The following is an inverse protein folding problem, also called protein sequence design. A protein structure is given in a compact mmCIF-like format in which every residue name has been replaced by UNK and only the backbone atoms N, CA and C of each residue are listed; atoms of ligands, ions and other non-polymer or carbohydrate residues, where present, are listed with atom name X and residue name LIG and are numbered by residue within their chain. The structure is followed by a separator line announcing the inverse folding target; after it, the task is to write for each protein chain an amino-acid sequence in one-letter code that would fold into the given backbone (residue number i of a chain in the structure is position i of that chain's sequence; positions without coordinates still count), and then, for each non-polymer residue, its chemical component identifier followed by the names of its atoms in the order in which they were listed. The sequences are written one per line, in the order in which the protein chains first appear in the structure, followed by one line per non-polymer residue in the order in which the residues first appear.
data_IF_830228643977
#
_entry.id   IF_830228643977
#
_cell.length_a   1.000
_cell.length_b   1.000
_cell.length_c   1.000
_cell.angle_alpha   90.00
_cell.angle_beta   90.00
_cell.angle_gamma   90.00
#
_symmetry.space_group_name_H-M   'P 1'
#
loop_
_entity.id
_entity.type
_entity.pdbx_description
1 polymer ?
#
# COMPACT_ATOMS: atom_id res chain seq x y z
N UNK A 1 -1.50 1.68 18.16
CA UNK A 1 -1.61 2.91 18.75
C UNK A 1 -2.95 3.22 18.25
N UNK A 2 -3.81 3.40 19.73
CA UNK A 2 -5.68 3.56 19.26
C UNK A 2 -5.84 4.77 17.85
N UNK A 3 -5.51 5.28 17.97
CA UNK A 3 -5.44 6.90 16.97
C UNK A 3 -5.03 6.67 15.78
N UNK A 4 -5.13 5.55 14.97
CA UNK A 4 -4.58 5.29 13.92
C UNK A 4 -5.23 3.73 12.90
N UNK A 5 -5.80 4.20 11.42
CA UNK A 5 -5.71 2.97 11.03
C UNK A 5 -4.75 2.61 10.07
N UNK A 6 -4.27 0.92 10.36
CA UNK A 6 -3.16 0.63 9.76
C UNK A 6 -3.86 -1.00 8.38
N UNK A 7 -3.11 -1.03 7.44
CA UNK A 7 -3.50 -1.70 6.19
C UNK A 7 -1.97 -2.29 5.75
N UNK A 8 -1.77 -3.59 5.62
CA UNK A 8 -0.67 -4.07 4.79
C UNK A 8 -1.19 -5.08 3.57
N UNK A 9 -0.95 -4.36 2.61
CA UNK A 9 -1.58 -4.80 0.96
C UNK A 9 -0.11 -6.04 0.34
N UNK A 10 -0.22 -6.80 -0.63
CA UNK A 10 0.93 -7.20 -1.35
C UNK A 10 0.28 -6.94 -2.87
N UNK A 11 1.21 -6.50 -3.86
CA UNK A 11 1.27 -6.43 -5.14
C UNK A 11 2.33 -7.25 -6.07
N UNK A 12 2.25 -7.87 -6.95
CA UNK A 12 3.26 -8.46 -7.65
C UNK A 12 3.16 -7.08 -8.98
N UNK A 13 4.89 -7.03 -9.11
CA UNK A 13 5.28 -6.15 -10.45
C UNK A 13 6.41 -6.26 -10.71
N UNK A 14 6.30 -6.19 -12.41
CA UNK A 14 7.78 -6.49 -13.34
C UNK A 14 9.24 -5.78 -12.09
N UNK A 15 9.99 -6.74 -11.74
CA UNK A 15 11.40 -6.15 -11.18
C UNK A 15 11.74 -4.90 -11.52
N UNK A 16 11.86 -4.52 -13.08
CA UNK A 16 12.64 -3.21 -13.55
C UNK A 16 11.59 -2.22 -13.29
N UNK A 17 10.41 -2.32 -12.55
CA UNK A 17 9.43 -0.79 -12.20
C UNK A 17 9.57 -1.31 -10.69
N UNK A 18 9.69 -2.34 -10.26
CA UNK A 18 9.61 -2.30 -8.37
C UNK A 18 10.00 -1.19 -8.18
N UNK A 19 11.12 -0.60 -8.37
CA UNK A 19 11.64 0.79 -7.27
C UNK A 19 10.85 1.82 -7.54
N UNK A 20 10.49 1.97 -9.25
CA UNK A 20 9.53 3.02 -9.55
C UNK A 20 8.22 2.78 -9.47
N UNK A 21 7.27 1.99 -9.02
CA UNK A 21 5.97 2.18 -8.45
C UNK A 21 6.41 2.21 -6.74
N UNK A 22 7.18 1.83 -6.51
CA UNK A 22 7.85 2.35 -4.52
C UNK A 22 7.65 3.78 -4.98
N UNK A 23 8.39 4.59 -5.31
CA UNK A 23 8.21 5.46 -5.22
C UNK A 23 7.31 6.51 -5.56
N UNK A 24 6.52 6.06 -6.48
CA UNK A 24 5.08 6.82 -7.07
C UNK A 24 3.93 6.48 -6.43
N UNK A 25 3.69 5.03 -5.06
CA UNK A 25 2.73 4.94 -4.52
C UNK A 25 3.28 5.46 -3.24
N UNK A 26 4.69 5.62 -2.86
CA UNK A 26 5.10 6.72 -1.21
C UNK A 26 5.03 8.00 -1.80
N UNK A 27 5.07 8.58 -2.91
CA UNK A 27 4.82 9.70 -3.30
C UNK A 27 3.13 10.05 -3.31
N UNK A 28 2.54 9.66 -4.01
CA UNK A 28 0.77 9.64 -4.16
C UNK A 28 0.64 9.70 -3.05
N UNK A 29 0.83 9.01 -1.43
CA UNK A 29 0.40 8.42 -0.32
C UNK A 29 1.43 10.16 0.77
N UNK A 30 1.51 10.77 0.33
CA UNK A 30 2.46 11.86 0.77
C UNK A 30 2.11 13.13 1.50
N UNK A 31 2.25 13.47 2.46
CA UNK A 31 1.35 14.48 2.86
C UNK A 31 1.78 15.80 2.12
N UNK A 32 3.38 15.64 1.73
CA UNK A 32 3.90 16.96 1.03
C UNK A 32 2.73 16.80 -0.62
N UNK A 33 2.09 16.31 -0.61
CA UNK A 33 1.08 16.59 -2.25
C UNK A 33 0.52 17.57 -1.60
N UNK A 34 -0.16 18.41 -2.57
CA UNK A 34 -1.04 19.48 -3.07
C UNK A 34 -2.59 18.94 -2.50
N UNK A 35 -2.89 17.43 -3.29
CA UNK A 35 -4.29 16.73 -2.57
C UNK A 35 -3.97 15.87 -2.09
N UNK A 36 -3.36 15.74 -0.51
CA UNK A 36 -3.04 14.49 0.05
C UNK A 36 -4.39 13.96 0.55
N UNK A 37 -4.63 12.41 0.49
CA UNK A 37 -5.43 11.37 0.72
C UNK A 37 -5.93 11.46 2.12
N UNK A 38 -4.73 11.97 3.21
CA UNK A 38 -5.12 11.65 4.18
C UNK A 38 -4.20 10.12 4.68
N UNK A 39 -3.81 9.40 3.58
CA UNK A 39 -3.01 8.15 3.83
C UNK A 39 -1.43 8.43 4.22
N UNK A 40 -1.00 7.54 5.12
CA UNK A 40 1.06 7.80 4.52
C UNK A 40 0.92 5.80 3.93
N UNK A 41 2.03 6.03 3.03
CA UNK A 41 2.36 4.88 2.74
C UNK A 41 4.03 4.35 2.81
N UNK A 42 4.17 3.13 2.86
CA UNK A 42 5.82 2.71 2.73
C UNK A 42 5.44 1.28 1.97
N UNK A 43 6.55 1.51 1.18
CA UNK A 43 6.49 0.14 0.70
C UNK A 43 7.78 -0.41 0.21
N UNK A 44 7.84 -1.76 0.75
CA UNK A 44 9.01 -2.89 0.71
C UNK A 44 8.87 -3.64 -0.49
N UNK A 45 10.57 -3.53 -1.16
CA UNK A 45 10.28 -4.40 -2.50
C UNK A 45 10.99 -5.48 -1.51
N UNK A 46 9.96 -7.01 -1.86
CA UNK A 46 10.00 -8.25 -0.85
C UNK A 46 10.37 -9.25 -1.96
N UNK A 47 11.86 -9.71 -2.09
CA UNK A 47 12.39 -10.77 -2.78
C UNK A 47 12.50 -10.22 -4.63
N UNK A 48 13.61 -10.90 -5.07
CA UNK A 48 14.54 -10.65 -5.83
C UNK A 48 14.84 -11.91 -6.57
N UNK A 49 12.93 -12.54 -6.97
CA UNK A 49 13.14 -14.38 -7.47
C UNK A 49 13.51 -14.19 -8.96
N UNK A 50 14.94 -13.61 -9.89
CA UNK A 50 15.80 -13.17 -11.00
C UNK A 50 14.73 -14.61 -11.81
N UNK A 51 13.93 -15.92 -11.03
CA UNK A 51 13.89 -16.81 -12.55
C UNK A 51 12.16 -16.26 -12.44
N UNK A 52 11.73 -15.33 -12.13
CA UNK A 52 10.31 -14.90 -12.75
C UNK A 52 10.12 -13.38 -13.33
N UNK A 53 11.29 -12.80 -12.96
CA UNK A 53 11.18 -11.51 -13.12
C UNK A 53 10.13 -10.57 -12.67
N UNK A 54 9.63 -10.97 -11.64
CA UNK A 54 9.02 -10.57 -10.68
C UNK A 54 8.72 -9.97 -9.39
N UNK A 55 9.09 -9.30 -8.61
CA UNK A 55 8.83 -8.68 -7.50
C UNK A 55 7.95 -8.17 -6.72
N UNK A 56 7.52 -8.67 -5.28
CA UNK A 56 6.46 -8.23 -4.59
C UNK A 56 6.76 -7.14 -4.13
N UNK A 57 5.35 -6.11 -3.98
CA UNK A 57 5.62 -4.92 -3.25
C UNK A 57 4.81 -5.28 -1.87
N UNK A 58 5.56 -4.68 -0.96
CA UNK A 58 4.83 -4.85 0.62
C UNK A 58 4.08 -3.30 0.63
N UNK A 59 3.01 -2.87 0.70
CA UNK A 59 2.62 -1.78 0.98
C UNK A 59 2.04 -1.41 2.31
N UNK A 60 3.04 -0.70 3.03
CA UNK A 60 1.98 -0.34 4.51
C UNK A 60 1.14 0.80 4.69
N UNK A 61 -0.08 0.83 4.71
CA UNK A 61 -0.81 2.21 4.77
C UNK A 61 -1.04 2.24 6.29
N UNK A 62 -1.05 3.85 6.55
CA UNK A 62 -1.44 4.20 7.94
C UNK A 62 -2.17 5.35 7.45
N UNK A 63 -3.72 5.56 8.37
CA UNK A 63 -4.19 6.63 8.10
C UNK A 63 -4.78 7.01 9.56
N UNK A 64 -5.51 8.62 9.73
CA UNK A 64 -6.35 9.09 10.67
C UNK A 64 -7.74 8.53 10.52
N UNK A 65 -8.12 8.47 9.57
CA UNK A 65 -9.71 8.02 9.20
C UNK A 65 -9.77 6.69 8.68
N UNK A 66 -10.41 5.81 9.28
CA UNK A 66 -11.24 4.43 8.64
C UNK A 66 -11.48 4.93 6.94
N UNK A 67 -12.37 5.98 6.38
CA UNK A 67 -12.92 5.69 5.68
C UNK A 67 -11.81 6.03 4.52
N UNK A 68 -10.83 7.22 4.37
CA UNK A 68 -9.71 6.94 3.82
C UNK A 68 -8.66 6.44 3.41
N UNK A 69 -8.69 5.26 4.78
CA UNK A 69 -7.56 3.90 4.34
C UNK A 69 -8.65 3.02 3.74
N UNK A 70 -10.11 2.54 3.66
CA UNK A 70 -10.90 1.41 3.25
C UNK A 70 -10.83 2.31 1.76
N UNK A 71 -11.31 3.57 1.35
CA UNK A 71 -10.81 4.09 -0.29
C UNK A 71 -10.13 3.26 -1.05
N UNK A 72 -8.96 3.76 -0.35
CA UNK A 72 -7.26 3.50 -1.23
C UNK A 72 -7.21 2.05 -0.83
N UNK A 73 -7.54 1.41 0.10
CA UNK A 73 -7.76 -0.22 0.01
C UNK A 73 -8.42 -0.73 -1.29
N UNK A 74 -9.42 -0.23 -1.34
CA UNK A 74 -10.34 -0.41 -2.59
C UNK A 74 -9.74 -0.46 -4.01
N UNK A 75 -9.02 0.81 -3.75
CA UNK A 75 -8.21 1.23 -5.18
C UNK A 75 -7.30 0.51 -5.28
N UNK A 76 -6.38 -0.17 -4.49
CA UNK A 76 -5.14 -0.86 -4.90
C UNK A 76 -5.87 -2.00 -5.08
N UNK A 77 -6.62 -2.83 -4.31
CA UNK A 77 -7.66 -4.03 -4.65
C UNK A 77 -8.04 -4.40 -6.54
N UNK A 78 -8.55 -2.89 -6.58
CA UNK A 78 -9.43 -2.52 -8.04
C UNK A 78 -7.94 -3.29 -9.46
N UNK A 79 -6.82 -2.09 -8.61
CA UNK A 79 -5.63 -2.79 -9.42
C UNK A 79 -4.78 -3.54 -8.82
N UNK A 80 -5.49 -4.66 -8.71
CA UNK A 80 -5.01 -6.41 -8.39
C UNK A 80 -4.23 -6.42 -7.60
N UNK A 81 -3.55 -5.92 -5.90
CA UNK A 81 -3.20 -5.28 -4.40
C UNK A 81 -4.17 -6.98 -3.80
N UNK A 82 -3.09 -7.12 -3.02
CA UNK A 82 -4.33 -8.39 -2.30
C UNK A 82 -3.90 -7.75 -0.94
N UNK A 83 -4.88 -7.75 0.48
CA UNK A 83 -4.72 -7.32 1.31
C UNK A 83 -4.64 -8.66 2.32
N UNK A 84 -3.31 -8.24 3.12
CA UNK A 84 -2.44 -9.29 3.99
C UNK A 84 -3.03 -9.05 5.55
N UNK A 85 -2.83 -7.70 6.21
CA UNK A 85 -3.52 -7.47 7.24
C UNK A 85 -4.16 -6.04 7.48
N UNK A 86 -5.56 -6.33 7.87
CA UNK A 86 -5.88 -4.88 8.52
C UNK A 86 -5.49 -4.64 9.97
N UNK A 87 -5.55 -3.63 10.81
CA UNK A 87 -5.88 -3.41 12.65
C UNK A 87 -6.86 -3.43 12.45
N UNK A 88 -8.44 -3.20 11.51
CA UNK A 88 -9.81 -2.97 11.62
C UNK A 88 -9.94 -4.05 11.41
N UNK A 89 -10.93 -4.53 11.96
CA UNK A 89 -11.81 -5.81 11.42
C UNK A 89 -12.99 -5.44 11.83
N UNK A 90 -13.79 -5.25 10.60
CA UNK A 90 -15.63 -6.14 11.10
C UNK A 90 -15.38 -6.77 12.05
N UNK A 91 -16.20 -6.27 13.48
CA UNK A 91 -16.67 -7.81 14.20
C UNK A 91 -17.05 -8.63 13.32
N UNK A 92 -16.95 -9.65 13.95
CA UNK A 92 -17.26 -10.88 13.24
C UNK A 92 -18.30 -11.08 12.71
#
# INVERSE_FOLDING_TARGET
MNDFHEAVLSIEVESSLAKVYKKAIEAENSPYRENWNGNHAHVQVENDDYRTGMNTLVISLLSHTLPNLQETIEWYERMGAKVIRTNYKGEN
#
